data_IF_470957982703
#
_entry.id   IF_470957982703
#
_cell.length_a   1.000
_cell.length_b   1.000
_cell.length_c   1.000
_cell.angle_alpha   90.00
_cell.angle_beta   90.00
_cell.angle_gamma   90.00
#
_symmetry.space_group_name_H-M   'P 1'
#
loop_
_entity.id
_entity.type
_entity.pdbx_description
1 polymer ?
#
# COMPACT_ATOMS: atom_id res chain seq x y z
N UNK A 1 -22.19 -26.05 -9.67
CA UNK A 1 -21.55 -25.48 -8.88
C UNK A 1 -21.81 -23.90 -8.34
N UNK A 2 -22.28 -23.85 -7.16
CA UNK A 2 -22.61 -22.49 -6.83
C UNK A 2 -21.39 -21.93 -6.30
N UNK A 3 -20.87 -20.14 -6.96
CA UNK A 3 -19.49 -19.85 -6.24
C UNK A 3 -20.29 -18.13 -6.59
N UNK A 4 -19.03 -17.63 -5.65
CA UNK A 4 -19.11 -15.80 -5.76
C UNK A 4 -17.97 -15.77 -5.40
N UNK A 5 -17.17 -14.73 -6.37
CA UNK A 5 -18.07 -13.96 -7.22
C UNK A 5 -18.19 -14.02 -8.71
N UNK A 6 -18.77 -12.82 -9.19
CA UNK A 6 -19.45 -13.61 -10.71
C UNK A 6 -17.97 -13.54 -11.62
N UNK A 7 -18.37 -14.50 -12.27
CA UNK A 7 -17.58 -14.62 -13.33
C UNK A 7 -18.59 -15.04 -14.87
N UNK A 8 -17.68 -14.82 -15.96
CA UNK A 8 -18.24 -14.96 -17.22
C UNK A 8 -17.99 -16.60 -17.24
N UNK A 9 -17.63 -17.18 -17.13
CA UNK A 9 -17.83 -18.37 -17.16
C UNK A 9 -17.36 -19.46 -15.86
N UNK A 10 -17.76 -20.89 -15.81
CA UNK A 10 -17.93 -21.11 -14.72
C UNK A 10 -16.25 -21.92 -14.06
N UNK A 11 -15.52 -21.83 -13.18
CA UNK A 11 -14.62 -21.79 -12.68
C UNK A 11 -14.09 -23.24 -12.52
N UNK A 12 -15.22 -24.19 -12.56
CA UNK A 12 -14.79 -25.43 -12.44
C UNK A 12 -14.79 -26.38 -14.57
N UNK A 13 -15.74 -25.96 -14.89
CA UNK A 13 -16.12 -26.75 -16.32
C UNK A 13 -16.03 -25.70 -17.06
N UNK A 14 -15.69 -24.48 -17.10
CA UNK A 14 -15.43 -22.65 -18.18
C UNK A 14 -16.60 -22.80 -18.86
N UNK A 15 -18.07 -23.50 -18.90
CA UNK A 15 -19.35 -23.54 -19.59
C UNK A 15 -19.13 -22.20 -19.15
N UNK A 16 -19.99 -21.10 -20.09
CA UNK A 16 -20.85 -19.82 -20.12
C UNK A 16 -22.05 -19.69 -19.84
N UNK A 17 -22.90 -21.03 -19.94
CA UNK A 17 -24.20 -21.06 -19.12
C UNK A 17 -24.49 -21.11 -17.59
N UNK A 18 -24.52 -20.14 -17.68
CA UNK A 18 -24.73 -19.80 -16.50
C UNK A 18 -26.05 -18.80 -15.76
N UNK A 19 -26.74 -19.30 -14.28
CA UNK A 19 -27.25 -18.47 -13.91
C UNK A 19 -27.65 -17.73 -12.64
N UNK A 20 -28.07 -17.00 -12.72
CA UNK A 20 -28.51 -15.98 -11.10
C UNK A 20 -29.18 -16.78 -10.07
N UNK A 21 -28.85 -17.24 -9.27
CA UNK A 21 -29.24 -17.84 -7.77
C UNK A 21 -29.77 -16.99 -6.54
N UNK A 22 -30.88 -16.67 -6.34
CA UNK A 22 -31.10 -16.06 -4.76
C UNK A 22 -30.33 -16.81 -4.00
N UNK A 23 -29.41 -16.23 -2.99
CA UNK A 23 -29.37 -16.76 -1.98
C UNK A 23 -30.09 -16.47 -0.97
N UNK A 24 -30.09 -17.15 0.61
CA UNK A 24 -31.24 -17.21 1.83
C UNK A 24 -30.86 -16.08 2.28
N UNK A 25 -29.28 -15.54 2.07
CA UNK A 25 -28.58 -14.95 3.18
C UNK A 25 -28.05 -15.05 4.85
N UNK A 26 -28.70 -16.60 5.07
CA UNK A 26 -28.02 -16.97 6.29
C UNK A 26 -26.33 -17.50 5.86
N UNK A 27 -25.83 -17.59 7.19
CA UNK A 27 -24.01 -17.44 6.52
C UNK A 27 -23.81 -17.74 7.89
N UNK A 28 -22.42 -18.24 8.16
CA UNK A 28 -21.73 -18.48 9.16
C UNK A 28 -20.45 -17.80 9.27
N UNK A 29 -19.90 -17.45 10.16
CA UNK A 29 -18.67 -16.38 10.41
C UNK A 29 -17.44 -17.36 10.10
N UNK A 30 -16.85 -17.53 8.77
CA UNK A 30 -15.66 -18.41 9.03
C UNK A 30 -14.34 -17.80 9.41
N UNK A 31 -14.05 -16.68 9.10
CA UNK A 31 -12.70 -15.89 9.62
C UNK A 31 -13.03 -14.40 10.31
N UNK A 32 -12.11 -13.77 10.71
CA UNK A 32 -12.45 -12.00 10.58
C UNK A 32 -10.70 -11.25 10.66
N UNK A 33 -10.85 -10.15 10.94
CA UNK A 33 -9.82 -9.79 11.73
C UNK A 33 -10.49 -7.67 11.82
N UNK A 34 -9.66 -7.63 12.61
CA UNK A 34 -10.03 -6.27 13.30
C UNK A 34 -9.41 -5.59 12.74
N UNK A 35 -9.50 -4.47 11.94
CA UNK A 35 -9.11 -3.41 11.34
C UNK A 35 -9.33 -2.10 12.40
N UNK A 36 -8.69 -1.77 12.70
CA UNK A 36 -8.00 -0.89 13.60
C UNK A 36 -7.90 0.66 13.02
N UNK A 37 -7.57 0.52 11.71
CA UNK A 37 -8.23 1.77 10.61
C UNK A 37 -8.87 1.31 9.66
N UNK A 38 -9.59 2.96 9.13
CA UNK A 38 -10.88 2.39 8.04
C UNK A 38 -9.87 2.07 6.97
N UNK A 39 -10.35 0.83 6.50
CA UNK A 39 -9.93 0.58 4.77
C UNK A 39 -10.37 1.27 3.66
N UNK A 40 -11.15 2.59 3.81
CA UNK A 40 -11.25 3.66 2.88
C UNK A 40 -11.49 4.88 4.12
N UNK A 41 -11.70 6.02 3.51
CA UNK A 41 -11.82 7.40 4.20
C UNK A 41 -13.38 7.74 4.49
N UNK A 42 -14.17 7.24 3.43
CA UNK A 42 -15.48 7.07 3.66
C UNK A 42 -15.84 6.32 5.19
N UNK A 43 -14.94 5.08 5.45
CA UNK A 43 -15.28 4.12 6.72
C UNK A 43 -14.83 4.82 7.78
N UNK A 44 -13.83 6.01 8.09
CA UNK A 44 -13.25 6.66 8.80
C UNK A 44 -14.03 6.41 10.45
N UNK A 45 -15.44 6.95 10.53
CA UNK A 45 -16.15 6.74 11.63
C UNK A 45 -16.75 5.38 11.81
N UNK A 46 -15.83 4.72 11.45
CA UNK A 46 -16.45 3.15 11.59
C UNK A 46 -15.26 2.38 12.31
N UNK A 47 -14.45 2.73 13.02
CA UNK A 47 -13.14 2.34 13.28
C UNK A 47 -13.81 1.72 14.56
N UNK A 48 -13.21 0.43 15.63
CA UNK A 48 -12.95 -0.49 14.77
C UNK A 48 -13.57 -1.04 13.55
N UNK A 49 -13.31 -1.31 12.01
CA UNK A 49 -13.56 -1.92 11.58
C UNK A 49 -13.93 -3.52 11.48
N UNK A 50 -15.06 -4.43 11.45
CA UNK A 50 -14.81 -5.49 11.78
C UNK A 50 -14.87 -6.52 10.36
N UNK A 51 -13.82 -6.75 9.70
CA UNK A 51 -13.62 -7.45 8.03
C UNK A 51 -14.10 -9.19 8.02
N UNK A 52 -14.34 -9.47 7.49
CA UNK A 52 -14.91 -10.96 7.87
C UNK A 52 -14.97 -11.20 6.20
N UNK A 53 -14.59 -12.43 6.34
CA UNK A 53 -15.23 -13.81 5.48
C UNK A 53 -16.31 -14.77 6.03
N UNK A 54 -17.54 -14.57 5.31
CA UNK A 54 -18.62 -15.47 5.90
C UNK A 54 -19.03 -16.48 4.43
N UNK A 55 -19.64 -17.62 5.02
CA UNK A 55 -19.54 -18.66 4.46
C UNK A 55 -21.07 -18.62 4.88
N UNK A 56 -21.56 -18.45 3.52
CA UNK A 56 -23.33 -18.68 3.11
C UNK A 56 -23.62 -20.37 3.46
N UNK A 57 -24.70 -20.30 3.43
CA UNK A 57 -25.91 -21.84 4.38
C UNK A 57 -25.90 -22.75 2.21
N UNK A 58 -25.11 -22.01 1.72
CA UNK A 58 -25.03 -22.50 0.10
C UNK A 58 -24.05 -22.38 -0.11
N UNK A 59 -22.88 -22.35 0.62
CA UNK A 59 -21.82 -22.93 0.50
C UNK A 59 -20.62 -21.83 -0.06
N UNK A 60 -20.83 -21.17 -0.79
CA UNK A 60 -20.32 -20.04 -1.51
C UNK A 60 -19.62 -19.27 -0.49
N UNK A 61 -18.40 -18.30 -0.14
CA UNK A 61 -17.98 -17.75 0.78
C UNK A 61 -17.45 -16.09 0.16
N UNK A 62 -17.80 -15.28 0.76
CA UNK A 62 -17.80 -13.50 0.81
C UNK A 62 -17.65 -12.94 1.36
N UNK A 63 -16.32 -11.67 1.02
CA UNK A 63 -15.83 -11.25 2.28
C UNK A 63 -17.14 -9.68 2.46
N UNK A 64 -17.33 -9.25 3.74
CA UNK A 64 -18.11 -8.48 4.12
C UNK A 64 -17.39 -8.04 5.25
N UNK A 65 -18.25 -6.65 6.29
CA UNK A 65 -18.09 -6.34 7.43
C UNK A 65 -19.02 -6.60 8.15
N UNK A 66 -18.68 -7.25 9.53
CA UNK A 66 -19.74 -7.32 10.39
C UNK A 66 -20.00 -6.01 11.50
N UNK A 67 -21.44 -5.79 11.90
CA UNK A 67 -22.22 -4.47 11.84
C UNK A 67 -22.80 -5.39 13.60
N UNK A 68 -23.35 -4.50 14.08
CA UNK A 68 -23.90 -4.16 15.12
C UNK A 68 -23.33 -5.61 16.11
N UNK A 69 -21.77 -5.64 16.51
CA UNK A 69 -21.52 -6.71 17.40
C UNK A 69 -20.71 -6.25 18.08
N UNK A 70 -20.33 -6.56 19.66
CA UNK A 70 -19.14 -5.78 20.61
C UNK A 70 -17.84 -7.01 19.84
N UNK A 71 -16.62 -6.36 20.18
CA UNK A 71 -15.65 -7.52 20.06
C UNK A 71 -15.94 -8.65 20.32
N UNK A 72 -15.88 -8.24 22.12
CA UNK A 72 -15.62 -9.80 22.76
C UNK A 72 -16.71 -10.41 22.32
N UNK A 73 -17.82 -10.12 21.43
CA UNK A 73 -19.01 -11.51 21.14
C UNK A 73 -18.93 -12.20 20.03
N UNK A 74 -17.85 -11.78 19.34
CA UNK A 74 -17.08 -12.25 17.95
C UNK A 74 -16.43 -13.61 17.79
N UNK A 75 -17.09 -14.57 17.66
CA UNK A 75 -16.78 -15.99 17.20
C UNK A 75 -16.61 -16.52 16.34
N UNK A 76 -15.68 -17.57 15.99
CA UNK A 76 -15.73 -17.99 14.79
C UNK A 76 -16.81 -19.05 14.82
N UNK A 77 -17.39 -19.28 13.75
CA UNK A 77 -18.94 -20.06 13.36
C UNK A 77 -20.09 -19.87 13.96
N UNK A 78 -20.17 -18.81 14.43
CA UNK A 78 -21.55 -17.87 14.89
C UNK A 78 -22.04 -17.56 13.36
N UNK A 79 -23.41 -17.86 14.11
CA UNK A 79 -24.45 -17.45 12.67
C UNK A 79 -25.10 -15.71 12.87
N UNK A 80 -24.79 -15.93 11.19
CA UNK A 80 -25.39 -14.27 10.51
C UNK A 80 -26.10 -14.26 9.53
N UNK A 81 -26.80 -12.85 9.96
CA UNK A 81 -27.93 -12.98 9.21
C UNK A 81 -27.56 -11.25 7.90
N UNK A 82 -28.04 -11.33 7.11
CA UNK A 82 -27.16 -9.78 6.24
C UNK A 82 -27.71 -8.86 6.71
N UNK A 83 -27.11 -7.64 6.63
CA UNK A 83 -27.39 -6.09 6.52
C UNK A 83 -27.46 -5.20 5.21
N UNK A 84 -28.92 -4.75 4.61
CA UNK A 84 -28.33 -3.97 3.44
C UNK A 84 -28.28 -2.82 4.13
N UNK A 85 -27.15 -1.73 4.17
CA UNK A 85 -26.88 -0.07 4.60
C UNK A 85 -27.09 0.34 3.33
N UNK A 86 -27.98 1.65 3.07
CA UNK A 86 -28.01 2.21 2.15
C UNK A 86 -26.82 3.55 2.03
N UNK A 87 -26.09 3.57 1.76
CA UNK A 87 -25.36 4.79 1.52
C UNK A 87 -25.86 6.16 0.33
N UNK A 88 -26.82 6.99 1.07
CA UNK A 88 -27.28 7.84 0.22
C UNK A 88 -25.98 8.63 -0.56
N UNK A 89 -24.98 9.30 -0.37
CA UNK A 89 -24.07 9.75 -0.54
C UNK A 89 -23.59 9.43 -1.80
N UNK A 90 -23.20 8.24 -1.56
CA UNK A 90 -22.43 7.76 -2.62
C UNK A 90 -23.09 6.75 -3.31
N UNK A 91 -24.72 6.81 -3.69
CA UNK A 91 -25.80 5.71 -4.00
C UNK A 91 -25.38 4.53 -4.25
N UNK A 92 -24.78 3.90 -3.19
CA UNK A 92 -24.74 2.44 -2.93
C UNK A 92 -24.88 1.62 -1.84
N UNK A 93 -25.53 0.57 -2.60
CA UNK A 93 -26.05 -0.35 -1.01
C UNK A 93 -24.81 -1.49 -0.76
N UNK A 94 -24.42 -0.98 0.54
CA UNK A 94 -23.40 -2.27 0.87
C UNK A 94 -24.05 -3.62 2.22
N UNK A 95 -23.07 -4.85 1.38
CA UNK A 95 -23.76 -5.79 2.41
C UNK A 95 -23.07 -5.94 3.01
N UNK A 96 -23.53 -6.14 4.74
CA UNK A 96 -23.07 -6.68 5.95
C UNK A 96 -23.44 -7.88 6.74
N UNK A 97 -22.72 -7.90 7.60
CA UNK A 97 -23.86 -8.76 8.30
C UNK A 97 -23.10 -8.96 9.64
N UNK A 98 -24.62 -9.36 10.39
CA UNK A 98 -24.54 -9.08 12.13
C UNK A 98 -24.99 -10.39 12.59
N UNK A 99 -24.87 -10.78 13.92
CA UNK A 99 -25.16 -12.09 14.88
C UNK A 99 -26.29 -11.93 14.60
N UNK A 100 -27.08 -13.53 13.67
CA UNK A 100 -28.29 -14.19 13.82
C UNK A 100 -29.16 -13.92 15.25
N UNK A 101 -28.03 -14.24 15.94
CA UNK A 101 -28.62 -14.07 17.53
C UNK A 101 -28.88 -12.52 18.09
N UNK A 102 -30.11 -12.15 18.35
CA UNK A 102 -30.27 -10.75 18.94
C UNK A 102 -29.15 -10.47 20.42
N UNK A 103 -29.12 -11.91 20.99
CA UNK A 103 -28.50 -11.27 22.69
C UNK A 103 -26.80 -11.39 22.16
N UNK A 104 -25.97 -11.38 21.12
CA UNK A 104 -25.01 -10.84 20.62
C UNK A 104 -24.69 -9.67 19.86
N UNK A 105 -25.97 -9.05 19.82
CA UNK A 105 -25.96 -7.68 19.46
C UNK A 105 -25.70 -6.69 20.48
N UNK A 106 -25.11 -5.69 20.20
CA UNK A 106 -25.07 -4.21 20.45
C UNK A 106 -23.41 -3.33 19.87
N UNK A 107 -23.77 -2.09 20.29
CA UNK A 107 -22.95 -1.32 19.73
C UNK A 107 -21.86 -1.47 19.83
N UNK A 108 -21.15 -1.21 18.51
CA UNK A 108 -19.36 -1.46 18.54
C UNK A 108 -18.52 -0.10 19.12
N UNK A 109 -17.97 -0.91 20.33
CA UNK A 109 -16.99 0.24 21.11
C UNK A 109 -16.62 1.43 20.27
N UNK A 110 -16.82 2.31 20.21
CA UNK A 110 -16.30 3.26 19.30
C UNK A 110 -14.78 3.52 20.59
N UNK A 111 -13.74 3.20 19.91
CA UNK A 111 -12.25 3.59 20.54
C UNK A 111 -12.03 4.90 20.59
N UNK A 112 -12.46 5.95 21.65
CA UNK A 112 -12.04 7.09 21.65
C UNK A 112 -11.00 6.81 21.76
N UNK A 113 -10.08 7.02 20.51
CA UNK A 113 -8.43 7.61 20.36
C UNK A 113 -8.17 8.73 21.51
N UNK A 114 -7.31 8.48 22.90
CA UNK A 114 -7.20 9.39 23.52
C UNK A 114 -6.21 10.02 22.61
N UNK A 115 -6.97 11.29 21.87
CA UNK A 115 -6.14 12.10 21.67
C UNK A 115 -5.20 12.75 23.15
N UNK A 116 -3.91 12.71 22.63
CA UNK A 116 -3.06 13.34 23.21
C UNK A 116 -2.87 14.37 22.64
N UNK A 117 -2.77 15.34 23.43
CA UNK A 117 -2.96 16.99 22.98
C UNK A 117 -1.82 17.13 22.05
N UNK A 118 -2.08 18.13 20.76
CA UNK A 118 -1.44 17.68 20.02
C UNK A 118 -0.08 18.70 19.59
N UNK A 119 0.91 17.62 19.63
CA UNK A 119 2.26 17.81 20.10
C UNK A 119 2.64 18.43 18.18
N UNK A 120 3.09 20.11 18.31
CA UNK A 120 3.02 20.66 17.11
C UNK A 120 4.51 19.79 16.66
N UNK A 121 4.54 19.58 15.36
CA UNK A 121 6.28 19.61 14.75
C UNK A 121 7.19 20.80 15.25
N UNK A 122 8.49 19.97 15.87
CA UNK A 122 9.68 20.93 16.43
C UNK A 122 10.27 22.09 15.53
N UNK A 123 10.43 23.00 15.64
CA UNK A 123 11.08 23.65 14.70
C UNK A 123 12.67 23.62 14.85
N UNK A 124 13.14 22.58 14.68
CA UNK A 124 14.41 22.12 14.74
C UNK A 124 13.28 20.87 13.40
N UNK A 125 12.57 20.30 13.54
CA UNK A 125 12.15 19.21 12.83
C UNK A 125 11.74 20.02 10.98
N UNK A 126 10.93 20.83 11.14
CA UNK A 126 10.23 21.83 10.10
C UNK A 126 11.89 22.68 9.34
N UNK A 127 12.76 22.70 9.88
CA UNK A 127 14.44 23.25 9.75
C UNK A 127 15.06 22.59 8.61
N UNK A 128 14.48 21.33 8.66
CA UNK A 128 14.33 20.48 7.48
C UNK A 128 14.20 20.56 6.03
N UNK A 129 12.85 21.10 6.05
CA UNK A 129 12.09 21.64 4.75
C UNK A 129 13.75 22.07 3.87
N UNK A 130 13.67 21.79 2.50
CA UNK A 130 14.87 22.08 1.71
C UNK A 130 16.19 22.06 2.13
N UNK A 131 16.35 21.00 3.25
CA UNK A 131 17.39 20.21 3.63
C UNK A 131 17.58 19.17 2.25
N UNK A 132 19.08 19.30 1.66
CA UNK A 132 19.48 18.37 0.58
C UNK A 132 21.00 17.57 0.85
N UNK A 133 20.79 16.43 0.69
CA UNK A 133 21.89 15.44 1.20
C UNK A 133 22.87 15.82 -0.05
N UNK A 134 23.55 14.58 0.13
CA UNK A 134 24.94 14.70 -0.63
C UNK A 134 24.31 13.99 -1.83
N UNK A 135 24.95 14.19 -3.62
CA UNK A 135 24.59 12.97 -4.42
C UNK A 135 25.53 11.82 -4.28
N UNK A 136 24.62 11.07 -4.74
CA UNK A 136 25.15 9.60 -4.57
C UNK A 136 25.28 8.90 -6.09
N UNK A 137 25.97 8.50 -6.70
CA UNK A 137 26.59 7.78 -7.74
C UNK A 137 26.32 6.53 -7.59
N UNK A 138 25.46 5.68 -8.27
CA UNK A 138 24.70 4.62 -8.37
C UNK A 138 25.77 3.82 -9.23
N UNK A 139 25.92 2.64 -9.38
CA UNK A 139 26.71 1.16 -10.07
C UNK A 139 26.09 1.79 -11.95
N UNK A 140 27.31 1.72 -12.91
CA UNK A 140 26.80 1.01 -14.10
C UNK A 140 25.76 0.25 -14.74
N UNK A 141 24.49 1.23 -15.16
CA UNK A 141 23.46 0.34 -15.44
C UNK A 141 24.10 -1.31 -16.89
N UNK A 142 23.66 -2.49 -16.26
CA UNK A 142 23.85 -3.61 -17.61
C UNK A 142 22.82 -4.07 -17.57
N UNK A 143 22.99 -4.32 -19.48
CA UNK A 143 21.76 -5.26 -20.05
C UNK A 143 21.55 -6.52 -18.97
N UNK A 144 22.16 -6.79 -18.63
CA UNK A 144 22.25 -8.78 -17.86
C UNK A 144 21.20 -7.93 -16.97
N UNK A 145 21.34 -7.29 -16.18
CA UNK A 145 20.60 -6.20 -14.95
C UNK A 145 19.14 -6.29 -15.30
N UNK A 146 19.14 -5.45 -16.47
CA UNK A 146 17.80 -5.08 -17.25
C UNK A 146 16.92 -6.32 -17.59
N UNK A 147 17.76 -7.68 -18.16
CA UNK A 147 17.34 -8.75 -18.51
C UNK A 147 16.23 -9.14 -17.07
N UNK A 148 17.51 -9.65 -15.91
CA UNK A 148 16.75 -10.09 -14.94
C UNK A 148 16.00 -9.33 -14.04
N UNK A 149 16.01 -8.05 -14.36
CA UNK A 149 14.74 -7.26 -13.95
C UNK A 149 13.63 -7.34 -14.49
N UNK A 150 13.51 -7.20 -15.48
CA UNK A 150 12.21 -7.80 -16.46
C UNK A 150 11.54 -9.07 -16.17
N UNK A 151 12.32 -10.32 -16.23
CA UNK A 151 12.23 -11.82 -15.90
C UNK A 151 11.62 -11.53 -14.31
N UNK A 152 12.23 -11.07 -13.36
CA UNK A 152 11.84 -10.87 -11.73
C UNK A 152 10.38 -10.15 -11.97
N UNK A 153 10.36 -9.11 -13.03
CA UNK A 153 8.75 -8.34 -12.75
C UNK A 153 7.85 -8.90 -13.73
N UNK A 154 8.10 -9.96 -14.72
CA UNK A 154 7.26 -10.33 -15.67
C UNK A 154 7.09 -9.30 -16.67
N UNK A 155 7.77 -8.47 -16.83
CA UNK A 155 7.66 -7.04 -18.14
C UNK A 155 8.73 -7.76 -19.06
N UNK A 156 7.77 -8.48 -20.03
CA UNK A 156 8.48 -8.72 -21.17
C UNK A 156 8.29 -7.90 -22.45
N UNK A 157 8.05 -6.65 -21.90
CA UNK A 157 8.63 -5.74 -23.34
C UNK A 157 9.12 -5.74 -24.03
N UNK A 158 9.36 -5.75 -25.09
CA UNK A 158 10.15 -5.86 -26.36
C UNK A 158 11.30 -4.66 -26.02
N UNK A 159 11.15 -3.44 -25.93
CA UNK A 159 12.20 -2.22 -25.58
C UNK A 159 12.74 -2.35 -24.92
N UNK A 160 12.90 -3.59 -23.93
CA UNK A 160 13.84 -3.36 -22.45
C UNK A 160 14.35 -5.17 -22.68
N UNK A 161 13.82 -5.73 -23.88
CA UNK A 161 14.62 -7.03 -24.05
C UNK A 161 15.11 -7.34 -25.12
N UNK A 162 14.86 -6.43 -26.53
CA UNK A 162 15.22 -6.63 -27.69
C UNK A 162 16.14 -5.95 -27.83
N UNK A 163 17.67 -5.69 -28.75
CA UNK A 163 18.52 -4.51 -29.03
C UNK A 163 17.78 -4.39 -30.16
N UNK A 164 16.90 -4.80 -31.19
CA UNK A 164 16.79 -4.33 -32.34
C UNK A 164 14.74 -2.85 -32.09
N UNK A 165 14.66 -3.64 -30.72
CA UNK A 165 12.85 -3.09 -30.56
C UNK A 165 12.83 -1.47 -30.37
N UNK A 166 14.00 -0.87 -30.22
CA UNK A 166 15.03 0.38 -30.31
C UNK A 166 15.95 1.06 -31.47
N UNK A 167 15.86 2.35 -31.82
CA UNK A 167 16.96 2.20 -32.86
C UNK A 167 18.47 2.61 -31.96
N UNK A 168 18.43 3.00 -30.52
CA UNK A 168 19.09 3.08 -30.13
C UNK A 168 20.16 1.84 -29.10
N UNK A 169 19.15 0.56 -28.75
CA UNK A 169 18.91 -1.02 -28.23
C UNK A 169 18.82 -0.82 -26.96
N UNK A 170 17.97 -1.64 -26.35
CA UNK A 170 17.32 -1.61 -25.22
C UNK A 170 17.41 -0.57 -24.48
N UNK A 171 16.57 -0.36 -23.81
CA UNK A 171 15.80 0.73 -22.63
C UNK A 171 16.13 0.16 -21.51
N UNK A 172 16.34 0.76 -20.34
CA UNK A 172 15.95 -0.13 -19.22
C UNK A 172 14.24 0.48 -18.56
N UNK A 173 12.93 -0.10 -17.68
CA UNK A 173 11.95 -0.10 -17.81
C UNK A 173 11.74 0.92 -16.20
N UNK A 174 10.81 1.62 -16.72
CA UNK A 174 10.84 3.11 -15.61
C UNK A 174 11.21 2.40 -13.69
N UNK A 175 10.33 1.41 -13.19
CA UNK A 175 10.86 1.07 -11.98
C UNK A 175 12.37 0.51 -11.90
N UNK A 176 13.06 0.38 -13.14
CA UNK A 176 14.55 0.29 -12.63
C UNK A 176 15.56 1.20 -11.74
N UNK A 177 14.68 2.57 -12.17
CA UNK A 177 15.33 3.55 -11.33
C UNK A 177 16.14 3.58 -10.23
N UNK A 178 15.44 2.59 -9.21
CA UNK A 178 16.40 2.17 -7.73
C UNK A 178 17.86 1.09 -7.64
N UNK A 179 17.06 0.65 -8.89
CA UNK A 179 18.47 -0.42 -8.70
C UNK A 179 19.69 -0.43 -8.37
N UNK A 180 20.31 0.40 -9.93
CA UNK A 180 21.81 1.19 -9.36
C UNK A 180 21.95 1.78 -7.73
N UNK A 181 21.25 1.74 -6.83
CA UNK A 181 21.40 2.40 -6.01
C UNK A 181 21.31 1.49 -4.97
N UNK A 182 21.11 0.61 -5.17
CA UNK A 182 20.94 -0.75 -4.29
C UNK A 182 22.17 -1.05 -3.77
N UNK A 183 22.89 -1.00 -2.43
CA UNK A 183 24.46 -1.27 -1.86
C UNK A 183 23.96 -2.70 -1.50
N UNK A 184 25.10 -3.18 -1.49
CA UNK A 184 25.19 -4.39 -0.46
C UNK A 184 25.55 -4.00 1.09
N UNK A 185 24.51 -4.18 1.95
CA UNK A 185 24.86 -3.81 3.45
C UNK A 185 25.30 -5.03 4.30
N UNK A 186 25.97 -4.80 5.04
CA UNK A 186 25.98 -5.97 5.97
C UNK A 186 25.23 -6.38 7.09
N UNK A 187 24.88 -7.49 7.22
CA UNK A 187 23.70 -8.16 8.08
C UNK A 187 24.14 -7.22 9.64
N UNK A 188 25.15 -6.81 9.97
CA UNK A 188 25.30 -6.02 11.29
C UNK A 188 24.98 -4.64 10.78
N UNK A 189 24.61 -3.68 10.01
CA UNK A 189 24.33 -2.36 9.33
C UNK A 189 22.30 -2.61 8.89
N UNK A 190 22.07 -3.51 9.21
CA UNK A 190 20.61 -3.90 9.58
C UNK A 190 19.68 -3.63 10.67
N UNK A 191 18.39 -3.02 10.73
CA UNK A 191 17.81 -3.10 11.50
C UNK A 191 16.87 -4.48 11.59
N UNK A 192 16.35 -4.83 12.86
CA UNK A 192 15.85 -6.12 13.30
C UNK A 192 14.84 -6.09 11.72
N UNK A 193 13.97 -5.15 11.25
CA UNK A 193 13.47 -5.55 10.09
C UNK A 193 13.83 -5.72 8.53
N UNK A 194 15.29 -5.55 8.56
CA UNK A 194 16.14 -5.58 7.62
C UNK A 194 16.46 -4.62 6.79
N UNK A 195 16.04 -3.42 7.02
CA UNK A 195 15.94 -2.30 6.65
C UNK A 195 17.60 -1.60 6.90
N UNK A 196 17.94 -0.78 5.87
CA UNK A 196 19.44 -0.31 6.24
C UNK A 196 19.33 0.61 7.39
N UNK A 197 20.44 0.60 8.19
CA UNK A 197 20.39 1.53 9.52
C UNK A 197 20.62 2.94 9.00
N UNK A 198 21.43 2.99 8.13
CA UNK A 198 22.05 4.08 7.60
C UNK A 198 21.54 4.73 5.74
N UNK A 199 21.15 5.30 5.19
CA UNK A 199 20.68 5.63 3.66
C UNK A 199 21.34 6.65 3.45
N UNK A 200 22.72 6.52 2.42
CA UNK A 200 23.55 6.91 1.57
C UNK A 200 22.69 7.96 1.16
N UNK A 201 23.39 9.46 1.36
CA UNK A 201 22.74 11.01 0.84
C UNK A 201 21.43 10.99 1.25
N UNK A 202 20.80 10.79 2.23
CA UNK A 202 19.51 11.27 2.55
C UNK A 202 19.87 12.13 4.07
N UNK A 203 19.34 12.87 4.13
CA UNK A 203 19.04 14.19 5.18
C UNK A 203 17.68 13.75 5.56
N UNK A 204 17.34 13.07 7.20
CA UNK A 204 15.89 13.19 7.28
C UNK A 204 16.01 13.73 8.72
N UNK A 205 14.34 14.05 8.80
CA UNK A 205 14.69 14.91 10.41
C UNK A 205 14.64 13.99 11.76
N UNK A 206 15.08 14.71 12.85
CA UNK A 206 14.96 13.76 13.83
C UNK A 206 13.40 13.91 14.09
N UNK A 207 13.17 12.69 14.33
CA UNK A 207 11.60 12.00 14.51
C UNK A 207 11.49 10.93 15.88
N UNK A 208 10.78 11.35 16.85
CA UNK A 208 10.21 10.48 17.78
C UNK A 208 9.42 9.58 17.31
N UNK A 209 9.34 9.13 16.53
CA UNK A 209 8.37 8.14 16.06
C UNK A 209 9.21 6.42 15.88
N UNK A 210 7.98 5.63 16.12
CA UNK A 210 8.09 3.96 16.29
C UNK A 210 8.19 3.40 15.22
N UNK A 211 7.60 3.89 13.96
CA UNK A 211 7.19 2.81 12.64
C UNK A 211 7.57 4.55 11.49
N UNK A 212 8.25 3.38 10.53
CA UNK A 212 7.92 3.92 9.03
C UNK A 212 7.23 3.38 8.45
N UNK A 213 6.44 3.96 7.69
CA UNK A 213 5.75 3.02 6.36
C UNK A 213 5.77 3.79 5.06
N UNK A 214 6.01 3.33 4.42
CA UNK A 214 6.04 3.86 2.50
C UNK A 214 4.60 4.47 2.03
N UNK A 215 4.24 5.13 1.78
CA UNK A 215 3.15 6.17 1.62
C UNK A 215 2.89 6.58 0.33
N UNK A 216 4.04 6.05 -0.51
CA UNK A 216 3.75 5.69 -2.28
C UNK A 216 4.88 6.90 -2.56
N UNK A 217 4.94 6.68 -3.83
CA UNK A 217 5.78 7.79 -5.06
C UNK A 217 5.28 8.36 -5.89
N UNK A 218 5.74 9.40 -6.61
CA UNK A 218 5.11 9.87 -7.71
C UNK A 218 6.81 10.01 -8.58
N UNK A 219 6.52 9.58 -10.13
CA UNK A 219 7.55 9.92 -10.77
C UNK A 219 7.80 10.31 -12.12
N UNK A 220 8.63 11.13 -12.08
CA UNK A 220 8.11 11.71 -13.59
C UNK A 220 9.45 11.48 -14.86
N UNK A 221 9.42 10.92 -15.63
CA UNK A 221 10.89 10.61 -16.83
C UNK A 221 11.45 11.77 -17.56
N UNK A 222 12.12 11.92 -17.85
CA UNK A 222 12.58 13.01 -18.80
C UNK A 222 13.59 12.20 -19.52
N UNK A 223 14.55 11.23 -19.40
CA UNK A 223 15.38 10.86 -20.44
C UNK A 223 15.12 9.22 -20.59
N UNK A 224 15.14 8.52 -21.05
CA UNK A 224 15.48 6.75 -20.56
C UNK A 224 16.67 6.28 -20.22
N UNK A 225 16.30 5.46 -19.67
CA UNK A 225 17.86 4.64 -19.11
C UNK A 225 18.55 3.67 -20.05
N UNK A 226 20.03 3.30 -20.25
CA UNK A 226 20.42 2.45 -21.13
C UNK A 226 21.85 1.88 -20.20
N UNK A 227 22.12 0.67 -20.93
CA UNK A 227 23.01 0.05 -20.52
C UNK A 227 24.34 0.94 -20.92
N UNK A 228 24.95 1.30 -19.95
CA UNK A 228 26.34 2.28 -19.97
C UNK A 228 25.71 3.13 -19.09
N UNK A 229 24.67 3.52 -18.70
CA UNK A 229 24.57 5.01 -18.05
C UNK A 229 24.87 4.87 -16.44
N UNK A 230 25.70 5.77 -15.72
CA UNK A 230 25.68 5.73 -14.66
C UNK A 230 25.19 6.85 -13.91
N UNK A 231 24.08 6.80 -13.19
CA UNK A 231 22.47 7.47 -12.34
C UNK A 231 23.70 7.75 -11.59
N UNK A 232 23.21 9.62 -10.90
CA UNK A 232 23.63 10.70 -9.86
C UNK A 232 22.51 10.39 -9.56
N UNK A 233 21.66 10.05 -7.76
CA UNK A 233 20.41 10.64 -7.19
C UNK A 233 20.90 11.46 -6.14
N UNK A 234 20.20 12.93 -6.01
CA UNK A 234 20.32 13.70 -4.83
C UNK A 234 18.70 13.62 -4.32
N UNK A 235 19.10 13.51 -3.14
CA UNK A 235 17.73 13.66 -2.15
C UNK A 235 17.67 15.19 -1.28
N UNK A 236 16.37 15.51 -1.77
CA UNK A 236 16.04 16.67 -0.71
C UNK A 236 14.86 16.91 0.25
N UNK A 237 14.74 17.20 1.34
CA UNK A 237 13.08 17.46 2.08
C UNK A 237 12.41 18.51 0.98
N UNK A 238 11.51 17.79 0.86
CA UNK A 238 9.99 18.72 0.16
C UNK A 238 9.05 18.97 0.80
N UNK A 239 8.85 18.70 1.94
CA UNK A 239 7.82 18.92 3.07
C UNK A 239 7.74 18.14 4.04
N UNK A 240 7.42 18.76 5.06
CA UNK A 240 7.05 17.72 6.74
C UNK A 240 5.71 17.99 7.19
N UNK A 241 4.98 17.64 7.44
CA UNK A 241 3.72 18.05 7.86
C UNK A 241 2.63 16.81 8.57
N UNK A 242 1.98 17.42 9.59
CA UNK A 242 1.36 16.03 10.10
C UNK A 242 -0.32 16.38 10.02
N UNK A 243 -0.97 15.22 10.55
CA UNK A 243 -2.21 14.56 10.02
C UNK A 243 -2.53 14.11 11.45
N UNK A 244 -3.52 14.31 11.91
CA UNK A 244 -4.13 13.45 12.73
C UNK A 244 -5.08 12.53 12.27
N UNK A 245 -5.26 11.58 12.73
CA UNK A 245 -6.31 10.89 12.38
C UNK A 245 -7.04 9.79 13.57
N UNK A 246 -7.77 8.75 12.88
CA UNK A 246 -8.72 8.16 14.24
C UNK A 246 -7.58 7.67 15.20
N UNK A 247 -6.59 6.55 14.05
CA UNK A 247 -5.81 6.07 14.66
C UNK A 247 -4.02 6.74 15.31
N UNK A 248 -4.58 7.87 15.14
CA UNK A 248 -3.19 8.97 16.29
C UNK A 248 -2.58 9.59 15.19
N UNK A 249 -1.25 10.45 15.74
CA UNK A 249 -0.31 11.16 14.72
C UNK A 249 0.34 10.70 13.75
N UNK A 250 0.01 11.40 12.84
CA UNK A 250 0.79 10.44 11.81
C UNK A 250 1.99 11.99 10.66
N UNK A 251 3.33 11.50 11.17
CA UNK A 251 4.43 12.81 10.10
C UNK A 251 4.70 12.11 8.87
N UNK A 252 4.10 13.04 8.32
CA UNK A 252 4.44 12.48 6.54
C UNK A 252 5.96 13.84 6.20
N UNK A 253 6.65 12.75 5.54
CA UNK A 253 7.99 13.68 5.17
C UNK A 253 8.10 13.23 3.51
N UNK A 254 7.98 14.06 2.55
CA UNK A 254 7.97 13.88 1.24
C UNK A 254 9.25 14.26 0.72
N UNK A 255 9.55 13.25 0.25
CA UNK A 255 11.56 13.80 -0.14
C UNK A 255 11.42 13.86 -1.93
N UNK A 256 12.04 14.68 -2.28
CA UNK A 256 12.38 14.86 -3.89
C UNK A 256 13.48 14.36 -4.44
N UNK A 257 13.52 13.23 -5.00
CA UNK A 257 14.94 12.56 -5.65
C UNK A 257 14.69 12.86 -6.98
N UNK A 258 16.10 13.73 -7.01
CA UNK A 258 16.68 14.02 -8.65
C UNK A 258 17.53 12.61 -9.03
N UNK A 259 17.37 12.67 -10.36
CA UNK A 259 18.04 11.41 -10.90
C UNK A 259 19.14 12.05 -12.27
N UNK A 260 19.85 12.05 -12.27
CA UNK A 260 20.98 12.83 -13.33
C UNK A 260 22.03 11.43 -13.74
N UNK A 261 21.98 11.38 -15.19
CA UNK A 261 23.11 10.43 -16.19
C UNK A 261 24.77 11.09 -15.82
N UNK A 262 25.49 10.40 -16.30
CA UNK A 262 26.59 10.82 -16.25
C UNK A 262 27.10 12.13 -17.10
N UNK A 263 26.21 12.58 -17.93
CA UNK A 263 26.62 13.10 -19.34
C UNK A 263 25.19 14.54 -18.57
N UNK A 264 24.93 14.34 -17.18
CA UNK A 264 24.48 15.77 -16.62
C UNK A 264 22.73 15.76 -17.25
N UNK A 265 22.17 15.08 -18.03
CA UNK A 265 20.84 14.65 -18.30
C UNK A 265 19.95 14.37 -17.11
N UNK A 266 19.19 15.28 -17.27
CA UNK A 266 18.05 14.91 -15.91
C UNK A 266 17.28 13.68 -16.56
N UNK A 267 17.31 12.39 -15.58
CA UNK A 267 16.71 11.14 -15.84
C UNK A 267 15.78 10.89 -15.58
N UNK A 268 15.00 11.09 -14.22
CA UNK A 268 13.44 11.40 -13.43
C UNK A 268 13.80 12.36 -12.00
N UNK A 269 12.77 12.87 -11.45
CA UNK A 269 12.06 13.48 -10.28
C UNK A 269 11.43 12.29 -9.82
N UNK A 270 11.49 11.86 -8.39
CA UNK A 270 10.60 10.89 -7.54
C UNK A 270 10.35 11.84 -6.44
N UNK A 271 8.97 11.75 -6.20
CA UNK A 271 8.57 12.27 -5.10
C UNK A 271 8.05 11.03 -4.35
N UNK A 272 8.63 10.86 -3.28
CA UNK A 272 8.79 9.46 -2.63
C UNK A 272 7.98 10.30 -0.72
N UNK A 273 7.06 9.59 -0.70
CA UNK A 273 5.93 9.96 1.37
C UNK A 273 6.94 8.85 1.83
N UNK A 274 7.10 9.48 3.09
CA UNK A 274 7.36 8.52 4.36
C UNK A 274 6.49 8.84 5.41
N UNK A 275 5.93 7.97 6.13
CA UNK A 275 4.61 8.24 6.79
C UNK A 275 5.35 7.95 7.87
N UNK A 276 5.58 8.59 9.48
CA UNK A 276 6.22 8.59 10.59
C UNK A 276 5.04 7.97 11.52
N UNK A 277 5.17 7.17 12.41
CA UNK A 277 3.71 7.32 13.52
C UNK A 277 4.53 6.64 15.33
#
# INVERSE_FOLDING_TARGET
>A
TLFHYPRVVCPECLSSDLEWRQASGKATLYTYTISRRPTHPVFADEVPQYLAVVELEEGPRLTSTLVDVPEGNIAMGMALEPVFERDETNRITLLRFRPADPALRGEQAAETATASAPQQLSEECLGYIGKTGESIAGYPISAEEIRRFCFATDDLNPRFLDPEATPDGVIAPPMFLSIPFDTDVPLGELADDGVPLLQKGLVFPPLDTKRKLFGGYQVEYFTEMRPGDVLSRQRRILDIHERQGSSGRSIFVLIEATYTNQRGEKVAVEVNTIINR
#
